data_IF_408439066160
#
_entry.id   IF_408439066160
#
_cell.length_a   1.000
_cell.length_b   1.000
_cell.length_c   1.000
_cell.angle_alpha   90.00
_cell.angle_beta   90.00
_cell.angle_gamma   90.00
#
_symmetry.space_group_name_H-M   'P 1'
#
loop_
_entity.id
_entity.type
_entity.pdbx_description
1 polymer ?
#
# COMPACT_ATOMS: atom_id res chain seq x y z
N UNK A 1 -5.52 25.79 9.47
CA UNK A 1 -6.20 24.85 9.41
C UNK A 1 -4.56 24.39 9.91
N UNK A 2 -4.37 23.14 10.16
CA UNK A 2 -2.66 22.46 10.70
C UNK A 2 -2.52 21.40 9.52
N UNK A 3 -1.01 21.08 9.22
CA UNK A 3 -0.77 20.18 8.59
C UNK A 3 0.39 19.41 9.46
N UNK A 4 0.52 18.42 9.10
CA UNK A 4 1.58 17.38 9.42
C UNK A 4 2.27 16.35 7.95
N UNK A 5 3.55 16.39 7.73
CA UNK A 5 4.30 15.31 6.96
C UNK A 5 4.97 14.15 7.66
N UNK A 6 5.28 12.97 7.35
CA UNK A 6 6.27 12.38 7.80
C UNK A 6 5.94 10.73 6.43
N UNK A 7 6.99 10.32 6.50
CA UNK A 7 7.92 9.17 6.14
C UNK A 7 7.46 7.73 6.89
N UNK A 8 6.63 6.82 6.74
CA UNK A 8 6.79 5.49 7.63
C UNK A 8 7.91 4.68 6.40
N UNK A 9 8.64 3.58 7.19
CA UNK A 9 9.23 2.67 6.63
C UNK A 9 8.96 1.58 6.95
N UNK A 10 8.30 0.68 6.02
CA UNK A 10 8.26 -1.04 6.40
C UNK A 10 9.39 -1.65 5.24
N UNK A 11 9.50 -2.94 6.10
CA UNK A 11 10.41 -4.08 5.79
C UNK A 11 9.38 -5.45 5.28
N UNK A 12 9.44 -5.17 3.88
CA UNK A 12 9.02 -6.19 3.54
C UNK A 12 9.72 -7.49 3.62
N UNK A 13 8.85 -8.95 3.98
CA UNK A 13 9.52 -10.16 4.11
C UNK A 13 9.43 -10.62 2.97
N UNK A 14 8.21 -11.12 1.81
CA UNK A 14 7.56 -11.61 1.13
C UNK A 14 6.94 -10.41 0.33
N UNK A 15 6.63 -11.12 -1.17
CA UNK A 15 5.76 -10.76 -1.82
C UNK A 15 3.86 -10.67 -1.22
N UNK A 16 3.21 -9.92 -1.74
CA UNK A 16 2.03 -9.86 -1.25
C UNK A 16 1.71 -8.63 -0.38
N UNK A 17 -0.04 -9.03 0.27
CA UNK A 17 -0.44 -7.78 0.77
C UNK A 17 -0.09 -8.10 2.31
N UNK A 18 0.86 -6.86 2.86
CA UNK A 18 1.13 -6.10 4.20
C UNK A 18 0.26 -5.29 4.94
N UNK A 19 -0.53 -5.75 6.00
CA UNK A 19 -1.18 -4.94 6.70
C UNK A 19 -0.78 -4.08 7.49
N UNK A 20 -0.64 -2.66 7.09
CA UNK A 20 -0.29 -1.21 7.43
C UNK A 20 -0.86 -0.49 8.54
N UNK A 21 -2.65 -0.54 8.67
CA UNK A 21 -3.28 -0.01 8.92
C UNK A 21 -2.88 0.46 10.39
N UNK A 22 -2.43 -0.32 11.15
CA UNK A 22 -2.00 0.11 13.03
C UNK A 22 -1.12 1.26 12.54
N UNK A 23 0.31 1.09 11.81
CA UNK A 23 1.02 2.21 11.52
C UNK A 23 0.70 3.58 11.45
N UNK A 24 -0.02 3.28 10.46
CA UNK A 24 -0.81 4.60 9.59
C UNK A 24 -1.61 5.01 10.50
N UNK A 25 -2.75 4.84 11.36
CA UNK A 25 -3.55 5.33 11.96
C UNK A 25 -2.46 5.72 13.45
N UNK A 26 -1.31 4.97 13.71
CA UNK A 26 -0.85 5.49 15.18
C UNK A 26 0.09 6.94 14.49
N UNK A 27 0.68 7.22 13.57
CA UNK A 27 1.44 7.93 12.81
C UNK A 27 0.38 8.83 12.82
N UNK A 28 -0.98 9.05 12.33
CA UNK A 28 -1.85 9.81 11.98
C UNK A 28 -2.53 10.85 13.77
N UNK A 29 -3.07 9.68 14.43
CA UNK A 29 -3.41 10.03 15.93
C UNK A 29 -2.36 10.70 16.56
N UNK A 30 -1.07 10.69 16.34
CA UNK A 30 -0.13 11.50 16.99
C UNK A 30 -0.19 12.90 16.18
N UNK A 31 -1.03 13.02 15.39
CA UNK A 31 -0.70 14.62 14.91
C UNK A 31 -1.99 15.32 15.81
N UNK A 32 -2.80 14.70 15.86
CA UNK A 32 -4.10 15.45 17.10
C UNK A 32 -5.11 15.97 16.21
N UNK A 33 -5.11 15.63 14.91
CA UNK A 33 -5.60 16.43 14.06
C UNK A 33 -7.24 15.81 13.97
N UNK A 34 -8.67 15.95 14.38
CA UNK A 34 -9.96 15.37 14.43
C UNK A 34 -11.00 15.35 13.06
N UNK A 35 -10.72 16.53 12.26
CA UNK A 35 -11.38 16.74 11.15
C UNK A 35 -10.56 17.11 9.72
N UNK A 36 -10.01 15.70 8.65
CA UNK A 36 -8.98 16.13 7.84
C UNK A 36 -8.90 15.05 6.86
N UNK A 37 -7.94 15.32 5.99
CA UNK A 37 -7.40 14.53 4.81
C UNK A 37 -6.46 13.98 5.18
N UNK A 38 -6.11 12.78 5.25
CA UNK A 38 -4.78 11.60 4.95
C UNK A 38 -4.54 11.11 3.86
N UNK A 39 -3.18 11.81 3.54
CA UNK A 39 -2.70 11.51 2.06
C UNK A 39 -1.76 10.52 2.10
N UNK A 40 -1.58 9.50 1.55
CA UNK A 40 -0.40 8.30 1.75
C UNK A 40 -0.18 8.32 0.26
N UNK A 41 1.16 8.45 -0.12
CA UNK A 41 2.17 8.22 -1.57
C UNK A 41 3.08 6.65 -1.16
N UNK A 42 2.49 6.10 -2.08
CA UNK A 42 4.12 5.03 -2.09
C UNK A 42 4.89 5.41 -3.19
N UNK A 43 6.24 5.88 -2.82
CA UNK A 43 7.67 6.17 -3.42
C UNK A 43 8.13 5.28 -4.31
N UNK A 44 6.98 3.72 -4.64
CA UNK A 44 7.80 2.61 -5.69
C UNK A 44 7.29 2.98 -6.56
N UNK A 45 7.87 2.06 -7.73
CA UNK A 45 7.81 0.97 -8.61
C UNK A 45 7.31 0.07 -8.84
N UNK A 46 7.91 -0.94 -7.94
CA UNK A 46 7.49 -2.27 -7.61
C UNK A 46 6.34 -2.79 -6.62
N UNK A 47 6.13 -1.41 -6.04
CA UNK A 47 5.14 -1.70 -4.85
C UNK A 47 3.95 -0.29 -4.74
N UNK A 48 2.59 -1.07 -4.27
CA UNK A 48 1.76 -0.12 -4.26
C UNK A 48 0.93 -0.35 -3.08
N UNK A 49 -0.42 0.49 -3.10
CA UNK A 49 -1.17 0.37 -2.08
C UNK A 49 -2.94 0.18 -2.75
N UNK A 50 -3.64 -0.81 -1.99
CA UNK A 50 -4.96 -0.69 -1.48
C UNK A 50 -5.49 -0.60 -0.26
N UNK A 51 -6.88 -0.53 -0.44
CA UNK A 51 -7.69 -0.75 0.89
C UNK A 51 -8.61 -1.70 0.41
N UNK A 52 -8.32 -2.73 1.22
CA UNK A 52 -9.53 -4.19 0.71
C UNK A 52 -9.42 -4.42 2.31
N UNK A 53 -10.53 -5.76 2.03
CA UNK A 53 -11.09 -6.53 3.22
C UNK A 53 -9.84 -7.40 4.23
N UNK A 54 -10.17 -6.62 5.31
CA UNK A 54 -8.90 -7.03 6.48
C UNK A 54 -9.37 -8.54 7.54
N UNK A 55 -10.57 -9.05 7.33
CA UNK A 55 -10.79 -10.17 8.44
C UNK A 55 -10.55 -11.66 8.15
N UNK A 56 -10.78 -11.74 6.45
CA UNK A 56 -10.56 -13.38 5.78
C UNK A 56 -9.36 -13.50 4.95
N UNK A 57 -7.87 -14.04 5.98
CA UNK A 57 -7.14 -14.44 5.03
C UNK A 57 -6.91 -14.96 3.84
N UNK A 58 -8.09 -15.96 3.49
CA UNK A 58 -8.59 -16.12 2.13
C UNK A 58 -9.18 -15.51 1.27
N UNK A 59 -9.51 -14.06 1.44
CA UNK A 59 -9.41 -12.96 0.55
C UNK A 59 -8.18 -12.37 0.04
N UNK A 60 -7.41 -12.24 1.35
CA UNK A 60 -5.76 -11.51 0.59
C UNK A 60 -5.34 -12.77 -0.31
N UNK A 61 -5.34 -14.22 0.17
CA UNK A 61 -4.58 -15.01 -0.87
C UNK A 61 -5.61 -14.93 -2.20
N UNK A 62 -6.55 -15.23 -2.21
CA UNK A 62 -7.62 -14.93 -3.47
C UNK A 62 -6.90 -13.51 -4.43
N UNK A 63 -6.78 -12.17 -3.42
CA UNK A 63 -6.27 -11.31 -4.07
C UNK A 63 -4.95 -11.31 -4.79
N UNK A 64 -4.03 -11.69 -4.05
CA UNK A 64 -2.50 -12.12 -4.56
C UNK A 64 -2.84 -12.90 -5.63
N UNK A 65 -3.53 -13.92 -5.64
CA UNK A 65 -3.74 -15.35 -7.00
C UNK A 65 -4.28 -14.27 -7.68
N UNK A 66 -4.92 -13.55 -8.11
CA UNK A 66 -5.47 -12.87 -8.91
C UNK A 66 -4.56 -12.36 -9.98
N UNK A 67 -3.41 -11.58 -9.26
CA UNK A 67 -3.07 -10.16 -9.75
C UNK A 67 -1.96 -11.31 -10.12
N UNK A 68 -1.33 -12.70 -9.45
CA UNK A 68 -0.51 -13.78 -10.28
C UNK A 68 -0.98 -14.09 -11.75
N UNK A 69 -2.11 -14.13 -11.74
CA UNK A 69 -2.93 -14.40 -13.10
C UNK A 69 -2.71 -13.65 -13.96
N UNK A 70 -3.27 -12.17 -13.88
CA UNK A 70 -2.56 -10.81 -14.93
C UNK A 70 -1.43 -10.94 -15.38
N UNK A 71 -1.06 -10.83 -14.14
CA UNK A 71 0.49 -10.55 -14.84
C UNK A 71 1.33 -11.59 -13.98
N UNK A 72 1.69 -12.16 -15.01
CA UNK A 72 2.81 -13.35 -14.78
C UNK A 72 3.96 -12.91 -14.60
N UNK A 73 4.73 -14.00 -13.82
CA UNK A 73 6.38 -14.24 -14.16
C UNK A 73 6.48 -15.04 -15.64
N UNK A 74 6.14 -14.05 -17.13
CA UNK A 74 6.81 -15.19 -18.20
C UNK A 74 8.20 -14.33 -18.60
N UNK A 75 9.15 -15.03 -18.98
CA UNK A 75 10.46 -14.11 -18.95
C UNK A 75 10.35 -14.00 -20.52
N UNK A 76 9.13 -14.58 -21.74
CA UNK A 76 9.65 -14.50 -22.57
C UNK A 76 8.50 -13.03 -22.99
N UNK A 77 7.14 -13.03 -22.32
CA UNK A 77 6.64 -11.78 -22.39
C UNK A 77 7.11 -10.36 -22.42
N UNK A 78 7.74 -10.03 -21.77
CA UNK A 78 8.59 -8.53 -21.61
C UNK A 78 9.75 -8.37 -21.92
N UNK A 79 9.85 -7.09 -22.59
CA UNK A 79 11.37 -6.59 -23.11
C UNK A 79 11.85 -6.21 -22.05
N UNK A 80 11.24 -5.09 -20.94
CA UNK A 80 12.57 -5.42 -19.69
C UNK A 80 12.04 -6.65 -18.58
N UNK A 81 13.63 -6.83 -19.22
CA UNK A 81 13.86 -8.38 -18.36
C UNK A 81 15.11 -8.01 -17.35
N UNK A 82 16.08 -7.13 -17.25
CA UNK A 82 17.47 -6.83 -16.61
C UNK A 82 17.31 -7.46 -15.06
N UNK A 83 16.33 -7.38 -14.15
CA UNK A 83 16.20 -6.96 -13.45
C UNK A 83 15.33 -8.34 -12.17
N UNK A 84 15.00 -9.21 -13.27
CA UNK A 84 15.22 -10.30 -12.89
C UNK A 84 13.02 -10.92 -13.21
N UNK A 85 12.79 -12.40 -13.39
CA UNK A 85 11.72 -12.15 -13.59
C UNK A 85 10.18 -12.09 -13.16
N UNK A 86 10.38 -11.08 -11.82
CA UNK A 86 9.30 -10.88 -11.29
C UNK A 86 9.06 -9.15 -11.29
N UNK A 87 10.05 -8.75 -11.41
CA UNK A 87 10.52 -6.90 -11.60
C UNK A 87 9.07 -6.28 -12.72
N UNK A 88 9.49 -6.97 -13.57
CA UNK A 88 7.95 -6.17 -14.88
C UNK A 88 6.80 -6.53 -14.37
N UNK A 89 6.38 -7.35 -13.75
CA UNK A 89 5.41 -8.13 -13.55
C UNK A 89 5.00 -7.30 -12.07
N UNK A 90 5.89 -6.97 -11.70
CA UNK A 90 5.38 -6.12 -10.46
C UNK A 90 5.26 -4.54 -10.80
N UNK A 91 5.68 -4.10 -11.78
CA UNK A 91 5.42 -2.70 -12.26
C UNK A 91 4.52 -3.03 -12.91
N UNK A 92 3.84 -4.02 -13.39
CA UNK A 92 2.51 -3.99 -13.87
C UNK A 92 1.24 -4.01 -13.24
N UNK A 93 1.70 -4.77 -11.84
CA UNK A 93 0.67 -5.16 -10.75
C UNK A 93 0.52 -3.64 -10.21
N UNK A 94 1.91 -2.78 -10.07
CA UNK A 94 1.79 -1.08 -9.62
C UNK A 94 0.67 -0.40 -10.22
N UNK A 95 1.06 -0.38 -11.32
CA UNK A 95 0.49 0.51 -12.56
C UNK A 95 -1.11 -0.17 -12.27
N UNK A 96 -1.34 -1.50 -12.37
CA UNK A 96 -3.31 -1.60 -12.35
C UNK A 96 -3.54 -1.32 -10.57
N UNK A 97 -3.23 -0.97 -9.28
CA UNK A 97 -3.11 -1.06 -8.35
C UNK A 97 -3.30 0.94 -7.59
N UNK A 98 -2.90 1.11 -6.61
CA UNK A 98 -2.87 2.26 -6.19
C UNK A 98 -1.73 3.06 -5.86
N UNK A 99 -0.84 3.60 -6.18
CA UNK A 99 0.48 4.46 -5.50
C UNK A 99 -0.10 5.38 -4.17
N UNK A 100 -1.29 6.04 -4.52
CA UNK A 100 -1.62 7.56 -3.16
C UNK A 100 -3.20 6.83 -2.80
N UNK A 101 -3.50 7.33 -1.70
CA UNK A 101 -4.67 6.92 -0.89
C UNK A 101 -5.17 8.15 -0.26
N UNK A 102 -6.42 8.42 -0.78
CA UNK A 102 -6.71 9.48 0.46
C UNK A 102 -7.70 9.00 1.49
N UNK A 103 -7.82 8.99 2.50
CA UNK A 103 -8.70 8.63 3.61
C UNK A 103 -9.33 10.04 4.64
N UNK A 104 -10.15 10.10 4.57
CA UNK A 104 -10.65 11.31 5.65
C UNK A 104 -10.35 10.72 7.03
N UNK A 105 -10.27 11.74 7.56
CA UNK A 105 -10.39 11.75 9.56
C UNK A 105 -11.50 12.47 9.97
N UNK A 106 -12.68 11.63 10.59
CA UNK A 106 -13.61 12.20 11.16
C UNK A 106 -13.78 11.47 12.50
N UNK A 107 -13.97 12.85 13.41
CA UNK A 107 -14.12 12.53 14.85
C UNK A 107 -12.29 12.08 15.43
N UNK A 108 -11.50 12.67 14.86
CA UNK A 108 -10.10 12.05 15.37
C UNK A 108 -10.06 10.74 14.61
N UNK A 109 -10.87 9.85 13.76
CA UNK A 109 -10.14 8.64 13.04
C UNK A 109 -10.24 8.67 12.11
N UNK A 110 -9.50 7.81 11.36
CA UNK A 110 -9.30 7.34 9.72
C UNK A 110 -10.94 6.67 9.38
N UNK A 111 -11.87 7.62 8.52
CA UNK A 111 -13.16 6.74 8.23
C UNK A 111 -13.04 5.50 7.02
N UNK A 112 -12.10 4.82 7.42
CA UNK A 112 -12.74 3.37 7.27
C UNK A 112 -13.96 2.48 7.61
N UNK A 113 -14.41 2.00 6.69
CA UNK A 113 -15.08 1.15 7.17
C UNK A 113 -14.51 -0.41 8.14
N UNK A 114 -15.30 -1.09 8.58
CA UNK A 114 -15.22 -1.99 9.35
C UNK A 114 -14.21 -3.14 9.03
N UNK A 115 -14.57 -3.97 7.57
CA UNK A 115 -14.16 -4.99 7.11
C UNK A 115 -12.60 -3.79 6.14
N UNK A 116 -12.68 -2.50 5.93
CA UNK A 116 -11.79 -2.27 5.34
C UNK A 116 -10.25 -2.12 5.91
N UNK A 117 -8.84 -2.29 5.45
CA UNK A 117 -7.29 -2.33 5.74
C UNK A 117 -6.72 -2.08 4.65
N UNK A 118 -5.80 -1.20 5.21
CA UNK A 118 -4.71 -0.45 4.40
C UNK A 118 -4.02 -1.61 4.46
N UNK A 119 -3.20 -1.60 3.00
CA UNK A 119 -2.38 -2.58 2.76
C UNK A 119 -1.42 -1.77 1.65
N UNK A 120 -0.24 -2.11 2.16
CA UNK A 120 1.36 -2.05 0.95
C UNK A 120 1.20 -3.40 0.21
N UNK A 121 1.23 -3.40 -0.65
CA UNK A 121 0.93 -4.42 -1.99
C UNK A 121 2.74 -4.74 -2.23
N UNK A 122 3.61 -5.74 -1.72
CA UNK A 122 5.27 -5.80 -2.12
C UNK A 122 4.57 -6.56 -3.22
N UNK A 123 5.27 -6.21 -4.23
CA UNK A 123 5.42 -6.71 -5.89
C UNK A 123 6.74 -7.80 -6.09
N UNK A 124 7.64 -7.36 -5.38
CA UNK A 124 8.94 -8.23 -5.31
C UNK A 124 9.04 -9.35 -4.44
N UNK A 125 9.75 -10.16 -5.25
CA UNK A 125 9.79 -11.42 -4.10
C UNK A 125 11.15 -11.03 -2.85
N UNK A 126 11.80 -10.83 -3.17
CA UNK A 126 13.14 -10.38 -1.97
C UNK A 126 12.76 -9.58 -0.69
N UNK A 127 13.08 -9.34 0.10
CA UNK A 127 12.89 -8.48 0.74
C UNK A 127 13.30 -6.86 0.38
N UNK A 128 12.41 -6.32 0.65
CA UNK A 128 12.39 -4.67 0.16
C UNK A 128 12.37 -4.11 1.70
N UNK A 129 12.90 -2.47 1.58
CA UNK A 129 12.56 -1.33 2.40
C UNK A 129 11.83 -0.62 1.79
N UNK A 130 10.01 -0.42 1.55
CA UNK A 130 9.47 0.61 1.34
C UNK A 130 8.88 2.08 2.03
N UNK A 131 9.25 2.86 1.62
CA UNK A 131 8.59 4.29 2.03
C UNK A 131 7.60 5.03 1.63
N UNK A 132 6.52 5.01 2.88
CA UNK A 132 5.17 5.86 2.50
C UNK A 132 5.45 6.86 2.76
N UNK A 133 5.20 8.25 1.77
CA UNK A 133 5.02 9.72 2.53
C UNK A 133 3.47 9.74 2.85
N UNK A 134 3.66 10.93 3.91
CA UNK A 134 2.25 10.84 4.35
C UNK A 134 2.20 12.68 4.58
N UNK A 135 1.07 12.89 4.43
CA UNK A 135 0.39 14.35 4.78
C UNK A 135 -1.01 14.35 5.16
N UNK A 136 -1.42 14.91 6.20
CA UNK A 136 -2.51 15.35 6.98
C UNK A 136 -2.66 16.61 7.14
N UNK A 137 -3.86 16.61 6.79
CA UNK A 137 -3.92 18.15 6.80
C UNK A 137 -5.59 18.34 7.18
N UNK A 138 -6.04 19.70 7.95
CA UNK A 138 -7.19 19.78 9.11
C UNK A 138 -6.73 20.54 9.98
N UNK A 139 -8.11 20.20 10.97
CA UNK A 139 -8.09 20.43 12.18
C UNK A 139 -8.28 20.00 13.30
#
# INVERSE_FOLDING_TARGET
MRQATGFLEFRTERQGLLDITREVAEWADAQGVREGLLTLFCRHTSASLIVQENAAPAARRDIEAYFARIAPEDAHAYEHDEEGPDDMPAHLRATLTQVQLSIPLIGGRMALGTWQGIYLFEHRRRPHRRTLALHLAGE
#
